data_IF_290936863318
#
_entry.id   IF_290936863318
#
_cell.length_a   1.000
_cell.length_b   1.000
_cell.length_c   1.000
_cell.angle_alpha   90.00
_cell.angle_beta   90.00
_cell.angle_gamma   90.00
#
_symmetry.space_group_name_H-M   'P 1'
#
loop_
_entity.id
_entity.type
_entity.pdbx_description
1 polymer ?
#
# COMPACT_ATOMS: atom_id res chain seq x y z
N UNK A 1 -4.71 -19.24 -12.79
CA UNK A 1 -5.31 -18.12 -12.61
C UNK A 1 -3.96 -17.38 -13.50
N UNK A 2 -4.31 -16.19 -13.76
CA UNK A 2 -2.73 -15.16 -14.08
C UNK A 2 -2.26 -14.22 -13.16
N UNK A 3 -1.22 -14.45 -12.69
CA UNK A 3 -0.30 -13.34 -11.45
C UNK A 3 -0.45 -12.57 -12.25
N UNK A 4 -1.12 -10.89 -11.51
CA UNK A 4 -0.22 -9.87 -12.04
C UNK A 4 0.56 -9.24 -11.40
N UNK A 5 1.30 -8.12 -12.25
CA UNK A 5 2.45 -7.82 -11.41
C UNK A 5 1.87 -6.51 -10.09
N UNK A 6 2.52 -6.62 -8.71
CA UNK A 6 2.46 -5.66 -7.93
C UNK A 6 2.18 -4.58 -8.51
N UNK A 7 3.21 -3.95 -9.06
CA UNK A 7 3.17 -2.40 -9.29
C UNK A 7 2.34 -2.30 -10.44
N UNK A 8 1.90 -2.89 -11.12
CA UNK A 8 0.89 -3.06 -12.04
C UNK A 8 -0.85 -2.77 -11.01
N UNK A 9 -0.89 -3.58 -10.27
CA UNK A 9 -2.06 -3.75 -9.46
C UNK A 9 -2.21 -2.05 -8.48
N UNK A 10 -0.85 -1.68 -8.02
CA UNK A 10 -0.68 -0.20 -7.48
C UNK A 10 -1.15 0.36 -8.34
N UNK A 11 -0.83 0.48 -9.53
CA UNK A 11 -0.81 1.28 -10.66
C UNK A 11 -2.92 1.37 -11.30
N UNK A 12 -3.53 0.65 -10.91
CA UNK A 12 -4.97 0.41 -11.12
C UNK A 12 -5.69 0.76 -9.56
N UNK A 13 -4.89 0.71 -8.66
CA UNK A 13 -5.69 0.98 -7.22
C UNK A 13 -5.28 2.82 -7.21
N UNK A 14 -4.41 3.39 -7.02
CA UNK A 14 -4.20 4.50 -7.62
C UNK A 14 -5.03 5.53 -8.67
N UNK A 15 -5.14 4.93 -9.86
CA UNK A 15 -6.08 5.09 -10.38
C UNK A 15 -7.82 5.25 -10.11
N UNK A 16 -7.76 4.00 -9.72
CA UNK A 16 -8.96 3.75 -9.37
C UNK A 16 -9.46 4.94 -7.94
N UNK A 17 -8.80 4.94 -6.76
CA UNK A 17 -8.58 6.02 -5.83
C UNK A 17 -8.77 7.35 -6.09
N UNK A 18 -8.46 7.80 -7.60
CA UNK A 18 -8.70 9.13 -8.14
C UNK A 18 -9.84 9.75 -8.87
N UNK A 19 -10.76 8.32 -9.00
CA UNK A 19 -11.73 8.69 -9.40
C UNK A 19 -13.26 9.10 -7.91
N UNK A 20 -12.61 8.76 -6.82
CA UNK A 20 -13.13 8.91 -5.80
C UNK A 20 -12.29 10.27 -4.94
N UNK A 21 -11.29 10.69 -5.41
CA UNK A 21 -11.13 12.04 -4.94
C UNK A 21 -11.82 13.01 -4.84
N UNK A 22 -12.69 14.20 -4.08
CA UNK A 22 -12.57 15.54 -4.27
C UNK A 22 -11.68 16.21 -4.96
N UNK A 23 -12.43 17.35 -5.64
CA UNK A 23 -12.37 18.32 -6.78
C UNK A 23 -10.69 19.32 -6.07
N UNK A 24 -10.81 19.03 -5.00
CA UNK A 24 -10.41 20.03 -3.85
C UNK A 24 -9.73 18.88 -3.41
N UNK A 25 -7.74 18.83 -4.10
CA UNK A 25 -6.91 17.74 -3.27
C UNK A 25 -6.39 18.20 -1.78
N UNK A 26 -6.56 19.28 -2.04
CA UNK A 26 -5.98 20.20 -0.65
C UNK A 26 -6.90 19.44 0.64
N UNK A 27 -5.86 18.77 1.43
CA UNK A 27 -6.25 18.35 2.36
C UNK A 27 -6.62 16.52 2.98
N UNK A 28 -6.53 16.13 1.77
CA UNK A 28 -6.21 14.49 1.74
C UNK A 28 -5.22 13.86 2.60
N UNK A 29 -6.01 12.97 3.36
CA UNK A 29 -5.23 12.54 4.70
C UNK A 29 -4.36 11.12 4.20
N UNK A 30 -3.16 10.75 4.69
CA UNK A 30 -3.12 9.24 3.81
C UNK A 30 -2.21 8.64 5.35
N UNK A 31 -3.01 7.52 5.39
CA UNK A 31 -2.46 7.22 6.53
C UNK A 31 -1.71 5.40 6.70
N UNK A 32 -0.46 5.30 6.40
CA UNK A 32 -0.03 4.57 6.36
C UNK A 32 0.01 2.77 7.31
N UNK A 33 -0.45 1.99 7.55
CA UNK A 33 -0.71 1.13 8.50
C UNK A 33 -0.26 -0.47 7.83
N UNK A 34 0.35 -0.93 8.73
CA UNK A 34 1.22 -2.53 8.57
C UNK A 34 0.41 -3.50 9.07
N UNK A 35 0.26 -4.96 7.93
CA UNK A 35 -0.67 -5.97 9.02
C UNK A 35 0.52 -7.46 8.59
N UNK A 36 0.47 -8.07 9.32
CA UNK A 36 1.25 -9.52 9.20
C UNK A 36 -0.15 -10.27 8.96
N UNK A 37 0.07 -10.98 7.99
CA UNK A 37 -0.30 -12.16 7.41
C UNK A 37 -0.02 -13.60 7.64
N UNK A 38 -0.58 -13.55 9.08
CA UNK A 38 0.38 -14.73 9.47
C UNK A 38 -0.16 -16.50 9.19
N UNK A 39 -0.79 -16.55 8.58
CA UNK A 39 -1.62 -17.42 7.58
C UNK A 39 -0.86 -17.80 6.37
N UNK A 40 0.15 -17.32 6.02
CA UNK A 40 0.69 -17.44 4.87
C UNK A 40 2.15 -18.15 5.03
N UNK A 41 2.61 -18.25 6.39
CA UNK A 41 3.55 -19.36 6.80
C UNK A 41 3.56 -20.53 5.95
N UNK A 42 4.01 -21.59 5.32
CA UNK A 42 4.07 -22.94 5.26
C UNK A 42 3.13 -22.75 4.17
N UNK A 43 2.91 -21.93 3.36
CA UNK A 43 2.33 -21.61 2.11
C UNK A 43 3.98 -21.94 0.85
N UNK A 44 3.58 -22.77 -0.38
CA UNK A 44 4.90 -22.55 -1.46
C UNK A 44 5.73 -21.42 -0.96
N UNK A 45 6.97 -21.63 -0.45
CA UNK A 45 8.15 -21.12 -0.72
C UNK A 45 7.98 -19.61 0.16
N UNK A 46 6.95 -19.89 1.45
CA UNK A 46 7.06 -18.90 2.36
C UNK A 46 7.01 -19.20 3.48
N UNK A 47 8.42 -19.18 3.91
CA UNK A 47 8.78 -19.53 5.69
C UNK A 47 8.81 -18.51 6.37
N UNK A 48 8.33 -17.27 6.14
CA UNK A 48 8.23 -16.11 6.78
C UNK A 48 6.94 -15.45 6.73
N UNK A 49 6.22 -15.00 7.67
CA UNK A 49 5.00 -14.29 7.79
C UNK A 49 4.68 -12.98 6.78
N UNK A 50 3.91 -12.72 5.79
CA UNK A 50 3.86 -11.79 5.29
C UNK A 50 3.47 -10.32 5.49
N UNK A 51 4.08 -9.59 5.26
CA UNK A 51 4.18 -8.04 5.93
C UNK A 51 3.57 -7.37 4.84
N UNK A 52 1.99 -6.86 4.83
CA UNK A 52 2.16 -5.80 4.08
C UNK A 52 1.83 -4.49 4.49
N UNK A 53 2.32 -3.39 4.11
CA UNK A 53 2.10 -2.18 4.37
C UNK A 53 1.37 -1.42 3.16
N UNK A 54 -0.19 -0.52 3.64
CA UNK A 54 -0.82 -0.37 2.76
C UNK A 54 -1.08 1.59 2.97
N UNK A 55 -1.66 2.01 2.46
CA UNK A 55 -1.82 3.69 1.97
C UNK A 55 -3.34 3.85 2.12
N UNK A 56 -4.24 3.96 2.71
CA UNK A 56 -5.89 4.52 2.94
C UNK A 56 -5.56 6.01 2.96
N UNK A 57 -6.44 6.52 2.10
CA UNK A 57 -7.02 8.02 2.29
C UNK A 57 -8.02 7.68 3.19
N UNK A 58 -7.93 8.94 4.14
CA UNK A 58 -9.16 8.40 5.19
C UNK A 58 -10.30 9.08 5.20
N UNK A 59 -10.23 10.06 4.27
CA UNK A 59 -11.60 10.74 4.09
C UNK A 59 -12.85 9.81 3.34
N UNK A 60 -11.95 8.91 2.66
CA UNK A 60 -13.20 7.89 1.42
C UNK A 60 -12.88 6.65 1.96
N UNK A 61 -12.17 6.17 2.94
CA UNK A 61 -11.21 4.90 3.41
C UNK A 61 -11.03 3.48 2.51
N UNK A 62 -10.08 4.22 1.48
CA UNK A 62 -10.16 4.03 0.35
C UNK A 62 -8.55 3.71 0.30
N UNK A 63 -7.59 2.36 0.03
CA UNK A 63 -6.51 2.02 0.04
C UNK A 63 -6.00 2.35 -1.64
N UNK A 64 -4.40 3.47 -1.59
CA UNK A 64 -4.25 3.85 -2.95
C UNK A 64 -3.68 2.76 -3.11
N UNK A 65 -2.46 2.51 -2.47
CA UNK A 65 -1.58 1.64 -2.65
C UNK A 65 -1.17 0.81 -1.66
N UNK A 66 -0.55 -0.68 -1.82
CA UNK A 66 -0.13 -1.53 -0.82
C UNK A 66 1.47 -1.99 -1.64
N UNK A 67 2.23 -2.32 -0.57
CA UNK A 67 3.45 -2.67 -1.06
C UNK A 67 3.94 -4.16 0.58
N UNK A 68 4.48 -5.34 0.02
CA UNK A 68 4.93 -6.24 0.46
C UNK A 68 6.08 -6.03 0.69
N UNK A 69 6.26 -6.38 2.32
CA UNK A 69 7.97 -6.36 2.87
C UNK A 69 8.51 -7.98 3.44
N UNK A 70 9.57 -7.83 3.67
CA UNK A 70 9.93 -9.35 3.93
C UNK A 70 9.91 -9.33 5.69
N UNK A 71 10.03 -8.59 6.42
CA UNK A 71 10.36 -8.65 7.49
C UNK A 71 9.46 -7.73 8.22
N UNK A 72 9.03 -7.46 9.33
CA UNK A 72 8.20 -6.51 10.19
C UNK A 72 9.57 -5.31 10.24
N UNK A 73 10.46 -5.69 10.53
CA UNK A 73 11.44 -4.50 10.68
C UNK A 73 11.77 -3.44 9.34
N UNK A 74 11.20 -4.02 7.99
CA UNK A 74 11.80 -3.13 7.40
C UNK A 74 10.42 -2.43 6.83
N UNK A 75 9.35 -2.38 7.95
CA UNK A 75 8.41 -1.77 8.08
C UNK A 75 8.33 0.09 7.92
N UNK A 76 9.35 0.40 8.74
CA UNK A 76 9.77 2.02 8.64
C UNK A 76 10.60 1.88 7.26
N UNK A 77 11.95 1.62 7.00
CA UNK A 77 12.22 1.79 5.57
C UNK A 77 11.42 2.17 4.34
N UNK A 78 10.54 0.50 4.09
CA UNK A 78 9.16 0.73 3.02
C UNK A 78 8.16 2.20 3.11
N UNK A 79 7.70 2.19 4.37
CA UNK A 79 7.16 3.32 4.22
C UNK A 79 7.17 4.59 3.50
N UNK A 80 8.56 4.62 4.49
CA UNK A 80 9.70 5.86 3.77
C UNK A 80 9.61 6.01 1.80
N UNK A 81 9.95 4.74 1.58
CA UNK A 81 10.17 4.46 0.06
C UNK A 81 8.89 4.49 -0.44
N UNK A 82 7.28 4.28 0.32
CA UNK A 82 6.53 4.22 -0.37
C UNK A 82 5.89 6.35 -0.46
N UNK A 83 6.06 6.70 0.67
CA UNK A 83 6.15 8.36 0.94
C UNK A 83 6.95 8.82 -0.48
N UNK A 84 7.66 8.28 -0.70
CA UNK A 84 8.59 8.75 -1.76
C UNK A 84 8.03 8.76 -3.00
N UNK A 85 7.89 7.23 -3.06
CA UNK A 85 7.23 6.50 -4.59
C UNK A 85 5.97 7.50 -5.23
N UNK A 86 5.36 7.63 -4.10
CA UNK A 86 3.80 8.16 -3.85
C UNK A 86 3.40 9.17 -3.60
N UNK A 87 4.52 10.26 -3.66
CA UNK A 87 4.60 12.06 -3.30
C UNK A 87 3.47 12.33 -4.08
N UNK A 88 2.35 12.59 -3.68
CA UNK A 88 1.49 13.75 -3.11
C UNK A 88 2.67 14.73 -3.06
N UNK A 89 2.14 15.92 -3.65
CA UNK A 89 3.04 16.88 -3.08
C UNK A 89 1.97 17.34 -1.77
N UNK A 90 2.92 17.12 -0.22
CA UNK A 90 2.21 18.22 0.19
C UNK A 90 2.57 19.66 -0.01
N UNK A 91 1.98 20.58 -0.36
CA UNK A 91 1.73 21.40 0.02
C UNK A 91 2.04 22.06 0.75
#
# INVERSE_FOLDING_TARGET
MKMVKPDTLNQCMMKRASQFLPENEIGTTISPDGKTIRSAVGKKNMDSPLHIISAQICEIGVTLASEAVEDKSNEIPAVQELLKKWTLRAA
#
